data_IF_905712877203
#
_entry.id   IF_905712877203
#
_cell.length_a   1.000
_cell.length_b   1.000
_cell.length_c   1.000
_cell.angle_alpha   90.00
_cell.angle_beta   90.00
_cell.angle_gamma   90.00
#
_symmetry.space_group_name_H-M   'P 1'
#
loop_
_entity.id
_entity.type
_entity.pdbx_description
1 polymer ?
#
# COMPACT_ATOMS: atom_id res chain seq x y z
N UNK A 1 36.53 -23.90 -6.50
CA UNK A 1 35.74 -24.14 -5.21
C UNK A 1 33.87 -23.84 -5.41
N UNK A 2 33.54 -24.93 -5.44
CA UNK A 2 31.71 -24.70 -5.18
C UNK A 2 31.12 -24.72 -3.68
N UNK A 3 30.89 -23.34 -3.96
CA UNK A 3 30.09 -22.86 -2.82
C UNK A 3 28.78 -23.88 -1.62
N UNK A 4 28.64 -24.36 -2.71
CA UNK A 4 27.69 -25.32 -2.43
C UNK A 4 28.09 -26.73 -1.03
N UNK A 5 29.02 -27.42 -1.52
CA UNK A 5 29.68 -28.34 -1.00
C UNK A 5 30.77 -27.87 0.74
N UNK A 6 31.08 -26.31 0.70
CA UNK A 6 31.70 -26.04 1.69
C UNK A 6 30.61 -26.32 3.14
N UNK A 7 30.67 -26.91 4.28
CA UNK A 7 29.74 -27.38 5.15
C UNK A 7 29.87 -25.61 6.09
N UNK A 8 30.40 -25.04 5.93
CA UNK A 8 30.33 -23.64 6.77
C UNK A 8 29.59 -22.94 6.03
N UNK A 9 29.39 -22.84 4.72
CA UNK A 9 28.95 -22.35 3.54
C UNK A 9 27.11 -22.72 3.48
N UNK A 10 27.87 -24.03 3.82
CA UNK A 10 25.78 -25.18 3.82
C UNK A 10 25.30 -24.79 5.42
N UNK A 11 25.86 -24.14 6.41
CA UNK A 11 25.52 -23.84 7.62
C UNK A 11 24.75 -22.66 7.75
N UNK A 12 25.26 -21.36 6.77
CA UNK A 12 24.48 -20.50 6.59
C UNK A 12 23.65 -20.25 5.92
N UNK A 13 23.56 -20.92 4.82
CA UNK A 13 22.98 -20.73 4.18
C UNK A 13 21.37 -21.72 4.81
N UNK A 14 21.62 -22.32 5.68
CA UNK A 14 20.23 -23.56 6.25
C UNK A 14 19.96 -22.57 7.47
N UNK A 15 20.80 -21.62 7.56
CA UNK A 15 20.46 -20.86 8.65
C UNK A 15 19.39 -19.45 8.82
N UNK A 16 19.58 -19.14 7.66
CA UNK A 16 19.37 -17.98 6.46
C UNK A 16 18.36 -18.39 6.28
N UNK A 17 17.93 -19.78 5.52
CA UNK A 17 16.85 -20.42 5.06
C UNK A 17 15.90 -20.49 6.69
N UNK A 18 16.27 -21.00 7.73
CA UNK A 18 15.41 -20.89 8.94
C UNK A 18 14.99 -19.81 9.72
N UNK A 19 15.86 -18.45 9.12
CA UNK A 19 15.53 -17.10 9.86
C UNK A 19 14.15 -16.89 8.85
N UNK A 20 14.69 -16.88 7.53
CA UNK A 20 13.83 -16.55 7.01
C UNK A 20 11.54 -17.16 7.46
N UNK A 21 11.80 -18.82 7.20
CA UNK A 21 10.33 -19.39 7.52
C UNK A 21 10.35 -19.16 8.74
N UNK A 22 11.09 -18.80 10.04
CA UNK A 22 10.91 -18.24 11.10
C UNK A 22 10.14 -17.14 11.19
N UNK A 23 10.28 -16.13 10.75
CA UNK A 23 10.10 -14.40 10.29
C UNK A 23 8.75 -14.86 9.51
N UNK A 24 8.39 -15.78 8.84
CA UNK A 24 6.86 -16.21 8.26
C UNK A 24 6.24 -16.34 8.92
N UNK A 25 6.83 -17.87 9.64
CA UNK A 25 5.84 -18.63 10.77
C UNK A 25 5.39 -17.64 11.88
N UNK A 26 6.41 -17.31 12.42
CA UNK A 26 6.26 -16.09 13.76
C UNK A 26 5.30 -14.52 13.84
N UNK A 27 5.70 -14.07 12.68
CA UNK A 27 5.21 -13.08 12.69
C UNK A 27 4.40 -12.74 11.61
N UNK A 28 4.04 -13.55 10.19
CA UNK A 28 3.34 -14.17 9.32
C UNK A 28 3.85 -12.27 8.59
N UNK A 29 4.85 -11.92 8.33
CA UNK A 29 5.15 -11.36 7.18
C UNK A 29 5.68 -11.70 5.85
N UNK A 30 4.38 -11.89 5.11
CA UNK A 30 4.42 -12.47 4.11
C UNK A 30 4.79 -11.49 3.43
N UNK A 31 5.49 -11.57 2.37
CA UNK A 31 5.96 -10.60 1.49
C UNK A 31 4.76 -10.64 0.04
N UNK A 32 4.26 -9.08 -0.17
CA UNK A 32 3.37 -8.74 -0.87
C UNK A 32 3.95 -8.42 -1.97
N UNK A 33 3.94 -9.16 -3.57
CA UNK A 33 4.23 -8.83 -4.65
C UNK A 33 4.13 -7.10 -5.22
N UNK A 34 4.94 -6.33 -5.63
CA UNK A 34 5.35 -4.95 -5.59
C UNK A 34 4.12 -4.62 -6.79
N UNK A 35 3.79 -5.73 -7.21
CA UNK A 35 3.02 -5.84 -8.70
C UNK A 35 0.92 -5.45 -8.00
N UNK A 36 1.05 -6.14 -7.09
CA UNK A 36 -0.17 -6.16 -5.90
C UNK A 36 -0.33 -5.19 -4.57
N UNK A 37 0.64 -5.29 -4.24
CA UNK A 37 0.67 -3.93 -2.72
C UNK A 37 1.71 -2.90 -2.87
N UNK A 38 0.84 -1.60 -2.77
CA UNK A 38 2.30 -0.83 -1.98
C UNK A 38 1.89 -0.11 -0.80
N UNK A 39 2.95 0.77 -0.43
CA UNK A 39 2.64 1.37 0.73
C UNK A 39 2.92 3.13 0.23
N UNK A 40 1.68 3.73 0.92
CA UNK A 40 1.29 5.12 -0.15
C UNK A 40 0.81 6.22 1.31
N UNK A 41 1.41 7.28 1.28
CA UNK A 41 0.60 8.41 1.96
C UNK A 41 -0.92 8.62 1.44
N UNK A 42 -1.76 8.43 2.62
CA UNK A 42 -2.92 9.00 2.34
C UNK A 42 -3.00 10.83 2.46
N UNK A 43 -4.10 11.37 1.34
CA UNK A 43 -3.78 12.99 1.20
C UNK A 43 -5.82 12.74 1.31
N UNK A 44 -6.18 14.67 1.08
CA UNK A 44 -7.60 14.57 1.04
C UNK A 44 -7.56 15.52 -0.27
N UNK A 45 -8.67 15.19 -0.85
CA UNK A 45 -9.16 15.50 -2.21
C UNK A 45 -9.63 17.00 -2.28
N UNK A 46 -8.76 17.94 -2.19
CA UNK A 46 -8.93 19.85 -2.43
C UNK A 46 -10.28 20.06 -3.27
N UNK A 47 -10.59 19.04 -4.44
CA UNK A 47 -11.45 19.05 -5.61
C UNK A 47 -12.45 18.94 -5.32
N UNK A 48 -13.08 18.68 -4.41
CA UNK A 48 -14.40 17.57 -4.02
C UNK A 48 -15.25 16.46 -4.81
N UNK A 49 -14.61 16.45 -6.04
CA UNK A 49 -14.74 15.74 -7.20
C UNK A 49 -14.85 14.01 -6.28
N UNK A 50 -14.41 13.23 -5.85
CA UNK A 50 -14.37 12.29 -5.25
C UNK A 50 -15.80 12.03 -4.52
N UNK A 51 -16.18 10.80 -4.47
CA UNK A 51 -17.64 10.57 -3.71
C UNK A 51 -17.20 9.60 -2.63
N UNK A 52 -18.05 9.44 -2.14
CA UNK A 52 -18.09 8.25 -0.65
C UNK A 52 -17.97 7.03 -1.12
N UNK A 53 -16.43 6.66 -0.33
CA UNK A 53 -16.37 4.88 -1.19
C UNK A 53 -15.66 4.55 -2.08
N UNK A 54 -14.98 6.15 -2.94
CA UNK A 54 -14.52 5.88 -3.83
C UNK A 54 -13.21 6.89 -3.29
N UNK A 55 -11.98 6.39 -4.41
CA UNK A 55 -10.27 6.75 -4.15
C UNK A 55 -9.61 7.21 -5.14
N UNK A 56 -8.95 8.50 -5.43
CA UNK A 56 -8.09 7.93 -6.77
C UNK A 56 -6.39 7.61 -6.01
N UNK A 57 -5.99 6.97 -7.07
CA UNK A 57 -4.58 5.98 -6.69
C UNK A 57 -4.12 5.87 -8.18
N UNK A 58 -2.71 6.85 -8.03
CA UNK A 58 -1.84 7.24 -8.97
C UNK A 58 -0.48 6.32 -8.57
N UNK A 59 0.41 5.86 -9.10
CA UNK A 59 1.55 5.34 -8.80
C UNK A 59 2.65 5.41 -9.99
N UNK A 60 3.84 5.15 -9.83
CA UNK A 60 4.38 5.07 -10.36
C UNK A 60 5.17 3.65 -10.72
N UNK A 61 5.10 3.08 -11.91
CA UNK A 61 5.35 1.76 -12.65
C UNK A 61 6.38 0.99 -11.79
N UNK A 62 7.40 2.17 -12.18
CA UNK A 62 8.89 1.17 -11.45
C UNK A 62 9.19 1.37 -10.19
N UNK A 63 8.64 0.33 -9.19
CA UNK A 63 9.08 0.29 -7.81
C UNK A 63 10.46 0.65 -7.43
N UNK A 64 11.24 0.34 -8.38
CA UNK A 64 12.89 0.76 -7.81
C UNK A 64 13.37 2.21 -8.07
N UNK A 65 12.36 2.88 -8.56
CA UNK A 65 12.77 4.14 -8.77
C UNK A 65 12.27 5.20 -7.15
N UNK A 66 13.50 5.21 -6.22
CA UNK A 66 13.10 5.75 -4.83
C UNK A 66 12.65 7.02 -5.08
N UNK A 67 13.17 7.82 -6.11
CA UNK A 67 12.88 9.35 -6.58
C UNK A 67 13.22 9.50 -7.88
N UNK A 68 11.15 8.95 -8.74
CA UNK A 68 11.13 8.92 -9.89
C UNK A 68 11.47 10.28 -10.51
N UNK A 69 12.07 10.11 -12.09
CA UNK A 69 12.00 11.49 -12.55
C UNK A 69 10.65 12.15 -12.87
N UNK A 70 10.39 13.28 -13.47
CA UNK A 70 9.43 13.77 -13.89
C UNK A 70 8.70 13.36 -14.65
N UNK A 71 9.28 12.60 -15.82
CA UNK A 71 8.93 11.66 -16.72
C UNK A 71 8.72 10.37 -16.49
N UNK A 72 8.87 9.86 -15.00
CA UNK A 72 8.74 8.66 -15.31
C UNK A 72 7.38 8.12 -15.51
N UNK A 73 6.96 6.83 -15.61
CA UNK A 73 5.70 6.05 -16.05
C UNK A 73 4.97 5.98 -15.10
N UNK A 74 3.64 6.71 -15.32
CA UNK A 74 2.89 6.95 -14.03
C UNK A 74 1.40 5.87 -14.40
N UNK A 75 0.81 5.16 -13.84
CA UNK A 75 -0.53 4.36 -13.95
C UNK A 75 -1.23 4.67 -12.89
N UNK A 76 -2.57 5.29 -13.44
CA UNK A 76 -3.65 5.64 -12.51
C UNK A 76 -4.42 3.91 -12.46
N UNK A 77 -4.75 3.51 -10.90
CA UNK A 77 -5.47 2.38 -10.52
C UNK A 77 -6.89 2.53 -10.86
N UNK A 78 -7.41 1.65 -11.58
CA UNK A 78 -9.13 1.90 -11.12
C UNK A 78 -9.65 0.57 -10.71
N UNK A 79 -10.82 0.61 -10.35
CA UNK A 79 -11.52 -0.82 -9.96
C UNK A 79 -11.86 -1.19 -8.30
N UNK A 80 -11.75 -2.01 -8.21
CA UNK A 80 -12.19 -2.31 -6.59
C UNK A 80 -10.36 -2.53 -6.17
N UNK A 81 -9.66 -2.02 -4.72
CA UNK A 81 -9.02 -1.78 -4.23
C UNK A 81 -9.39 -1.80 -2.85
N UNK A 82 -7.95 -2.73 -1.41
CA UNK A 82 -8.09 -3.15 -0.76
C UNK A 82 -7.14 -2.22 0.28
N UNK A 83 -7.59 -0.71 0.97
CA UNK A 83 -7.14 -0.28 1.61
C UNK A 83 -6.81 -0.31 3.53
N UNK A 84 -5.65 -0.59 3.65
CA UNK A 84 -5.50 -0.70 5.33
C UNK A 84 -4.78 0.16 6.20
N UNK A 85 -4.53 0.80 6.92
CA UNK A 85 -3.79 1.42 7.66
C UNK A 85 -2.65 0.48 8.69
N UNK A 86 -1.28 0.84 8.21
CA UNK A 86 -0.57 0.34 9.07
C UNK A 86 0.15 0.83 10.22
N UNK A 87 -0.23 0.29 11.16
CA UNK A 87 -0.34 -1.27 11.67
C UNK A 87 -1.90 -1.30 11.45
N UNK A 88 -2.17 -2.61 11.09
CA UNK A 88 -3.55 -2.71 11.26
C UNK A 88 -3.70 -3.63 12.44
N UNK A 89 -4.94 -2.86 13.35
CA UNK A 89 -5.34 -3.52 14.71
C UNK A 89 -6.51 -4.08 15.09
N UNK A 90 -7.44 -3.79 14.14
CA UNK A 90 -8.84 -4.22 13.88
C UNK A 90 -9.20 -4.68 12.92
N UNK A 91 -10.03 -5.20 12.91
CA UNK A 91 -10.60 -5.94 11.59
C UNK A 91 -11.36 -4.52 10.63
N UNK A 92 -11.99 -3.69 11.28
CA UNK A 92 -12.14 -2.64 11.09
C UNK A 92 -11.46 -1.46 9.83
N UNK A 93 -10.12 -1.79 10.21
CA UNK A 93 -8.93 -1.06 9.59
C UNK A 93 -8.52 -0.77 8.48
N UNK A 94 -9.51 -2.25 7.67
CA UNK A 94 -9.58 -2.64 6.57
C UNK A 94 -10.58 -2.23 5.66
N UNK A 95 -10.64 -1.84 4.61
CA UNK A 95 -11.86 -1.46 3.78
C UNK A 95 -11.21 -1.46 2.56
N UNK A 96 -12.68 -1.39 1.35
CA UNK A 96 -12.57 -2.08 0.32
C UNK A 96 -12.90 -0.60 -0.43
N UNK A 97 -12.52 0.08 -1.37
CA UNK A 97 -12.80 1.12 -1.90
C UNK A 97 -13.23 0.61 -3.49
N UNK A 98 -13.84 1.84 -3.68
CA UNK A 98 -14.00 1.94 -5.54
C UNK A 98 -12.20 3.20 -6.03
N UNK A 99 -11.35 2.65 -6.48
CA UNK A 99 -10.95 3.58 -7.35
C UNK A 99 -11.12 4.26 -8.74
N UNK A 100 -11.46 5.48 -8.91
CA UNK A 100 -11.38 6.38 -9.98
C UNK A 100 -10.65 6.92 -10.33
N UNK A 101 -10.53 7.32 -11.76
CA UNK A 101 -10.14 8.30 -12.73
C UNK A 101 -10.11 9.88 -12.57
N UNK A 102 -9.33 10.43 -12.19
CA UNK A 102 -10.29 12.00 -12.21
C UNK A 102 -8.66 12.77 -12.75
N UNK A 103 -8.99 13.47 -13.46
CA UNK A 103 -7.97 14.24 -14.71
C UNK A 103 -7.29 15.26 -13.70
N UNK A 104 -8.42 16.10 -12.65
CA UNK A 104 -7.46 17.15 -12.06
C UNK A 104 -6.77 16.57 -10.80
N UNK A 105 -6.82 15.26 -10.64
CA UNK A 105 -6.13 14.47 -9.44
C UNK A 105 -5.12 14.33 -9.97
N UNK A 106 -4.12 14.18 -11.45
CA UNK A 106 -3.10 13.22 -11.98
C UNK A 106 -1.98 14.24 -11.47
N UNK A 107 -2.16 15.08 -11.09
CA UNK A 107 -0.75 15.74 -10.75
C UNK A 107 -0.31 15.52 -8.99
N UNK A 108 -0.91 14.36 -8.59
CA UNK A 108 -1.15 13.71 -7.37
C UNK A 108 -0.18 12.61 -7.52
N UNK A 109 1.05 12.13 -7.55
CA UNK A 109 1.22 10.52 -7.66
C UNK A 109 2.07 9.99 -6.13
N UNK A 110 2.15 8.54 -6.48
CA UNK A 110 2.19 7.65 -5.23
C UNK A 110 1.92 7.97 -3.64
N UNK A 111 0.55 8.83 -3.84
CA UNK A 111 -0.47 8.80 -3.03
C UNK A 111 -1.45 8.30 -2.94
N UNK A 112 -2.80 8.11 -2.11
CA UNK A 112 -3.93 7.60 -2.10
C UNK A 112 -4.55 8.87 -1.48
N UNK A 113 -6.16 9.11 -2.64
CA UNK A 113 -6.62 10.81 -2.00
C UNK A 113 -8.05 9.99 -1.86
N UNK A 114 -8.26 11.12 -0.85
CA UNK A 114 -9.64 10.43 -0.20
C UNK A 114 -10.91 11.56 -0.49
N UNK A 115 -11.75 11.40 -0.49
CA UNK A 115 -12.93 12.41 -1.05
C UNK A 115 -12.92 12.70 0.54
N UNK A 116 -13.31 14.42 0.46
CA UNK A 116 -13.99 15.36 1.63
C UNK A 116 -14.88 15.28 1.88
N UNK A 117 -15.79 14.66 0.94
CA UNK A 117 -17.66 14.48 1.33
C UNK A 117 -17.89 12.90 1.80
N UNK A 118 -18.77 12.63 2.96
CA UNK A 118 -18.93 11.57 3.64
C UNK A 118 -19.58 12.00 4.91
N UNK A 119 -20.44 10.99 5.18
CA UNK A 119 -20.82 11.09 6.71
C UNK A 119 -19.94 10.94 7.83
N UNK A 120 -18.64 10.17 7.44
CA UNK A 120 -17.55 10.03 8.01
C UNK A 120 -16.47 10.02 7.36
N UNK A 121 -15.16 10.45 7.69
CA UNK A 121 -14.21 10.82 7.40
C UNK A 121 -13.18 8.82 7.11
N UNK A 122 -12.91 8.97 5.91
CA UNK A 122 -12.30 7.95 5.52
C UNK A 122 -11.06 6.72 6.60
N UNK A 123 -10.52 7.58 6.49
CA UNK A 123 -9.45 7.48 7.73
C UNK A 123 -9.70 7.61 9.26
N UNK A 124 -10.72 8.03 9.29
CA UNK A 124 -11.27 8.48 10.67
C UNK A 124 -12.29 6.74 10.94
N UNK A 125 -12.73 6.40 9.95
CA UNK A 125 -13.33 4.90 9.83
C UNK A 125 -12.63 3.77 9.80
N UNK A 126 -11.16 4.27 9.81
CA UNK A 126 -10.30 3.11 8.87
C UNK A 126 -9.31 3.18 11.01
N UNK A 127 -9.42 3.73 11.89
CA UNK A 127 -8.62 3.68 13.01
C UNK A 127 -9.06 5.09 14.46
N UNK A 128 -10.55 5.25 14.26
CA UNK A 128 -10.86 6.59 15.11
C UNK A 128 -10.27 7.56 15.11
N UNK A 129 -8.59 7.80 13.90
CA UNK A 129 -8.09 8.72 14.27
C UNK A 129 -8.50 10.51 13.11
N UNK A 130 -8.45 11.20 13.61
CA UNK A 130 -9.16 12.75 13.27
C UNK A 130 -7.59 13.09 12.26
N UNK A 131 -7.88 13.40 10.85
CA UNK A 131 -6.91 13.91 9.90
C UNK A 131 -6.71 15.00 10.24
N UNK A 132 -6.74 15.82 10.85
CA UNK A 132 -6.31 17.01 11.58
C UNK A 132 -4.99 17.23 12.33
N UNK A 133 -4.26 16.13 12.42
CA UNK A 133 -3.00 16.13 12.72
C UNK A 133 -2.41 14.77 11.61
N UNK A 134 -1.15 15.75 10.98
CA UNK A 134 -0.21 15.34 10.02
C UNK A 134 0.37 14.17 10.54
N UNK A 135 -0.09 13.04 11.03
CA UNK A 135 0.74 12.02 11.23
C UNK A 135 0.65 11.08 10.10
N UNK A 136 1.95 11.29 9.34
CA UNK A 136 2.32 10.03 7.95
C UNK A 136 1.38 8.72 8.13
N UNK A 137 -0.08 8.70 7.92
CA UNK A 137 -0.68 7.33 7.86
C UNK A 137 -0.16 6.61 6.35
N UNK A 138 0.96 5.96 6.68
CA UNK A 138 1.05 4.97 5.51
C UNK A 138 -0.19 3.69 5.58
N UNK A 139 -0.73 4.03 4.13
CA UNK A 139 -1.93 3.03 3.52
C UNK A 139 -1.26 1.77 2.79
N UNK A 140 -1.44 0.31 3.45
CA UNK A 140 -1.15 0.02 2.07
C UNK A 140 -2.25 -0.45 1.09
N UNK A 141 -2.31 -0.52 0.19
CA UNK A 141 -2.87 -0.26 -1.35
C UNK A 141 -2.97 -1.90 -1.89
N UNK A 142 -3.64 -2.45 -1.64
CA UNK A 142 -3.96 -3.74 -2.26
C UNK A 142 -4.67 -3.77 -3.98
N UNK A 143 -4.23 -3.56 -5.28
CA UNK A 143 -4.98 -4.34 -6.13
C UNK A 143 -5.38 -5.18 -6.71
N UNK A 144 -6.44 -5.70 -6.69
CA UNK A 144 -7.18 -7.14 -7.02
C UNK A 144 -6.67 -8.39 -6.23
N UNK A 145 -7.35 -8.21 -4.85
CA UNK A 145 -6.72 -8.86 -3.85
C UNK A 145 -8.27 -10.10 -3.44
N UNK A 146 -9.13 -9.59 -4.02
CA UNK A 146 -10.44 -10.09 -4.12
C UNK A 146 -10.70 -11.08 -5.42
N UNK A 147 -9.81 -12.21 -5.11
CA UNK A 147 -10.14 -13.83 -5.46
C UNK A 147 -9.74 -14.64 -4.56
N UNK A 148 -10.40 -14.48 -3.04
CA UNK A 148 -10.54 -15.69 -2.51
C UNK A 148 -11.60 -16.69 -2.69
#
# INVERSE_FOLDING_TARGET
FQLSTEPFFRSLIKAAAKFVVNKLVRKQQIQVPPNKGRSMLGVVDETGQLQYGQVFVQYTENFNLKTPPPNASKKVLTGKVLLTKNPCMVAGDVRVFEAVDIPDLHHLNDVVVFPIHGPRPHPDEMAGENFNRFRLLSFYCFARVLRL
#
